data_IF_845546264117
#
_entry.id   IF_845546264117
#
_cell.length_a   1.000
_cell.length_b   1.000
_cell.length_c   1.000
_cell.angle_alpha   90.00
_cell.angle_beta   90.00
_cell.angle_gamma   90.00
#
_symmetry.space_group_name_H-M   'P 1'
#
loop_
_entity.id
_entity.type
_entity.pdbx_description
1 polymer ?
#
# COMPACT_ATOMS: atom_id res chain seq x y z
N UNK A 1 -28.72 -10.42 8.01
CA UNK A 1 -27.53 -9.37 7.22
C UNK A 1 -27.04 -10.27 5.98
N UNK A 2 -26.79 -10.46 4.88
CA UNK A 2 -26.38 -11.00 4.04
C UNK A 2 -24.85 -10.20 3.77
N UNK A 3 -24.38 -11.11 2.83
CA UNK A 3 -22.91 -10.25 3.04
C UNK A 3 -22.64 -9.40 2.18
N UNK A 4 -23.66 -9.10 1.18
CA UNK A 4 -23.95 -7.88 0.00
C UNK A 4 -24.36 -6.57 0.88
N UNK A 5 -25.72 -6.75 1.98
CA UNK A 5 -26.21 -5.84 2.53
C UNK A 5 -24.91 -5.33 3.64
N UNK A 6 -23.72 -6.15 4.39
CA UNK A 6 -23.07 -5.88 5.04
C UNK A 6 -21.92 -4.95 4.69
N UNK A 7 -21.64 -4.93 3.28
CA UNK A 7 -20.75 -3.89 2.45
C UNK A 7 -21.38 -2.87 2.03
N UNK A 8 -22.51 -2.78 1.85
CA UNK A 8 -23.23 -1.53 1.55
C UNK A 8 -23.54 -0.83 2.41
N UNK A 9 -23.55 -0.97 3.87
CA UNK A 9 -23.92 -0.81 5.00
C UNK A 9 -22.81 -1.31 6.17
N UNK A 10 -21.46 -0.74 5.64
CA UNK A 10 -20.44 -0.67 7.14
C UNK A 10 -20.69 0.15 7.98
N UNK A 11 -20.59 -0.62 9.38
CA UNK A 11 -20.59 -0.03 10.74
C UNK A 11 -19.22 0.94 10.33
N UNK A 12 -19.79 2.23 10.96
CA UNK A 12 -18.82 3.52 11.68
C UNK A 12 -17.67 2.84 12.77
N UNK A 13 -16.96 3.47 12.49
CA UNK A 13 -15.41 3.12 13.98
C UNK A 13 -15.99 2.99 14.96
N UNK A 14 -16.98 3.32 15.00
CA UNK A 14 -17.72 3.49 16.52
C UNK A 14 -18.26 2.25 17.06
N UNK A 15 -19.05 1.90 15.64
CA UNK A 15 -20.00 0.45 15.53
C UNK A 15 -19.32 -0.83 15.95
N UNK A 16 -18.15 -1.06 15.45
CA UNK A 16 -17.26 -1.95 15.14
C UNK A 16 -17.21 -2.28 16.84
N UNK A 17 -17.45 -3.82 17.06
CA UNK A 17 -17.10 -4.32 17.93
C UNK A 17 -15.69 -4.88 18.47
N UNK A 18 -15.92 -4.64 20.15
CA UNK A 18 -14.95 -4.85 20.86
C UNK A 18 -14.67 -6.41 20.73
N UNK A 19 -13.51 -6.70 20.44
CA UNK A 19 -13.25 -8.22 20.29
C UNK A 19 -12.04 -8.49 21.29
N UNK A 20 -12.27 -9.12 22.58
CA UNK A 20 -11.39 -9.42 23.58
C UNK A 20 -10.21 -7.97 24.23
N UNK A 21 -9.59 -8.48 24.37
CA UNK A 21 -8.49 -7.26 24.52
C UNK A 21 -7.66 -6.66 23.39
N UNK A 22 -8.03 -6.60 22.32
CA UNK A 22 -7.58 -5.60 21.01
C UNK A 22 -8.13 -4.79 20.79
N UNK A 23 -7.00 -3.90 20.42
CA UNK A 23 -7.66 -2.12 20.10
C UNK A 23 -9.01 -1.89 19.87
N UNK A 24 -9.90 -1.37 19.41
CA UNK A 24 -11.21 -0.36 19.35
C UNK A 24 -11.40 -0.60 18.18
N UNK A 25 -11.95 -0.81 16.88
CA UNK A 25 -12.17 -0.94 15.66
C UNK A 25 -11.18 -2.35 14.43
N UNK A 26 -11.48 -3.68 15.97
CA UNK A 26 -11.33 -4.89 15.04
C UNK A 26 -12.87 -5.08 13.85
N UNK A 27 -11.96 -5.66 12.66
CA UNK A 27 -13.26 -5.95 11.91
C UNK A 27 -13.15 -7.40 11.95
N UNK A 28 -12.78 -8.19 12.09
CA UNK A 28 -12.38 -9.70 12.02
C UNK A 28 -13.98 -10.80 12.28
N UNK A 29 -14.21 -11.21 11.19
CA UNK A 29 -15.89 -12.04 11.13
C UNK A 29 -16.75 -10.63 10.30
N UNK A 30 -16.37 -9.30 9.94
CA UNK A 30 -17.22 -8.63 9.03
C UNK A 30 -17.29 -8.99 7.69
N UNK A 31 -16.30 -9.66 7.15
CA UNK A 31 -15.76 -10.42 5.70
C UNK A 31 -16.37 -11.74 5.78
N UNK A 32 -16.48 -12.37 6.65
CA UNK A 32 -16.82 -13.76 6.74
C UNK A 32 -17.96 -14.36 6.51
N UNK A 33 -17.80 -15.27 5.39
CA UNK A 33 -18.99 -15.45 4.42
C UNK A 33 -19.12 -17.07 4.65
N UNK A 34 -20.69 -17.35 4.55
CA UNK A 34 -20.95 -18.87 4.46
C UNK A 34 -20.12 -20.05 5.96
N UNK A 35 -19.44 -19.02 7.00
CA UNK A 35 -19.09 -19.74 7.99
C UNK A 35 -17.76 -20.17 7.85
N UNK A 36 -17.09 -19.18 6.57
CA UNK A 36 -15.91 -19.28 6.45
C UNK A 36 -15.26 -18.14 6.89
N UNK A 37 -13.88 -18.16 7.52
CA UNK A 37 -13.26 -16.74 7.92
C UNK A 37 -12.47 -16.33 6.34
N UNK A 38 -12.75 -14.93 6.20
CA UNK A 38 -12.35 -14.30 5.29
C UNK A 38 -10.24 -13.95 5.22
N UNK A 39 -10.12 -13.97 3.85
CA UNK A 39 -8.61 -14.10 4.16
C UNK A 39 -8.29 -12.37 3.19
N UNK A 40 -9.52 -11.74 2.58
CA UNK A 40 -8.94 -10.64 2.00
C UNK A 40 -9.23 -9.21 2.47
N UNK A 41 -10.10 -9.17 3.86
CA UNK A 41 -9.88 -7.84 4.31
C UNK A 41 -10.96 -6.74 3.66
N UNK A 42 -10.03 -5.85 3.50
CA UNK A 42 -11.16 -4.45 2.92
C UNK A 42 -11.11 -4.87 1.61
N UNK A 43 -10.16 -5.49 0.49
CA UNK A 43 -10.05 -5.71 -0.76
C UNK A 43 -11.52 -6.44 -1.39
N UNK A 44 -12.27 -6.82 -0.37
CA UNK A 44 -13.44 -7.00 -0.44
C UNK A 44 -14.67 -5.88 -0.50
N UNK A 45 -13.83 -5.07 -0.31
CA UNK A 45 -14.96 -3.54 -0.88
C UNK A 45 -14.86 -2.97 -2.48
N UNK A 46 -14.09 -4.02 -3.19
CA UNK A 46 -13.63 -4.41 -4.73
C UNK A 46 -14.72 -5.09 -4.96
N UNK A 47 -16.36 -4.56 -5.39
CA UNK A 47 -17.42 -5.58 -5.11
C UNK A 47 -17.23 -5.25 -7.11
N UNK A 48 -18.14 -6.05 -8.31
CA UNK A 48 -18.09 -6.02 -9.34
C UNK A 48 -18.85 -4.48 -9.84
N UNK A 49 -19.70 -4.23 -9.16
CA UNK A 49 -20.38 -2.69 -8.82
C UNK A 49 -18.92 -1.29 -8.66
N UNK A 50 -18.75 -1.61 -7.71
CA UNK A 50 -17.02 -0.94 -7.39
C UNK A 50 -16.08 -0.93 -8.39
N UNK A 51 -15.63 -2.13 -9.49
CA UNK A 51 -14.93 -2.57 -10.09
C UNK A 51 -15.79 -1.50 -11.43
N UNK A 52 -16.97 -1.44 -11.86
CA UNK A 52 -17.59 -1.44 -12.55
C UNK A 52 -17.71 0.59 -12.51
N UNK A 53 -17.70 0.63 -12.07
CA UNK A 53 -17.43 2.38 -11.92
C UNK A 53 -16.22 2.91 -11.72
N UNK A 54 -15.45 1.93 -11.11
CA UNK A 54 -14.08 3.00 -11.88
C UNK A 54 -13.62 2.87 -12.98
N UNK A 55 -14.31 1.65 -13.83
CA UNK A 55 -13.96 1.52 -15.39
C UNK A 55 -14.21 3.22 -16.23
N UNK A 56 -15.23 4.08 -15.28
CA UNK A 56 -15.66 5.33 -16.07
C UNK A 56 -14.78 6.22 -15.57
N UNK A 57 -13.56 5.89 -15.12
CA UNK A 57 -12.46 6.91 -15.09
C UNK A 57 -11.53 6.45 -16.61
N UNK A 58 -11.58 5.63 -17.07
CA UNK A 58 -10.90 5.32 -18.52
C UNK A 58 -11.71 6.61 -19.72
N UNK A 59 -10.77 7.82 -19.74
CA UNK A 59 -11.05 8.39 -21.05
C UNK A 59 -9.97 9.17 -22.07
N UNK A 60 -8.73 9.11 -21.81
CA UNK A 60 -7.27 9.71 -21.92
C UNK A 60 -6.56 8.56 -22.53
N UNK A 61 -6.92 7.41 -22.14
CA UNK A 61 -5.78 6.41 -23.03
C UNK A 61 -4.71 6.64 -22.52
N UNK A 62 -4.26 7.37 -21.46
CA UNK A 62 -3.07 7.33 -20.65
C UNK A 62 -2.84 6.06 -19.54
N UNK A 63 -1.48 5.65 -19.56
CA UNK A 63 -1.26 4.84 -18.51
C UNK A 63 0.27 5.17 -17.79
N UNK A 64 0.52 4.75 -16.29
CA UNK A 64 1.28 5.69 -15.89
C UNK A 64 2.19 3.96 -14.68
N UNK A 65 3.03 3.86 -15.07
CA UNK A 65 3.63 2.70 -13.77
C UNK A 65 3.87 3.08 -13.07
N UNK A 66 3.60 2.78 -11.60
CA UNK A 66 3.41 3.09 -10.40
C UNK A 66 4.95 1.81 -9.63
N UNK A 67 5.09 0.99 -10.28
CA UNK A 67 5.96 0.49 -9.91
C UNK A 67 7.50 1.09 -9.91
N UNK A 68 8.45 1.20 -8.79
CA UNK A 68 9.86 1.53 -8.93
C UNK A 68 10.79 0.69 -9.16
N UNK A 69 11.67 1.20 -9.68
CA UNK A 69 12.72 -0.22 -10.11
C UNK A 69 13.37 -1.15 -9.11
N UNK A 70 13.17 -2.26 -9.51
CA UNK A 70 13.58 -3.15 -8.42
C UNK A 70 14.67 -3.09 -7.75
N UNK A 71 15.40 -2.78 -8.21
CA UNK A 71 17.19 -2.76 -7.79
C UNK A 71 17.07 -1.15 -6.96
N UNK A 72 16.41 -0.10 -6.73
CA UNK A 72 15.72 0.40 -5.86
C UNK A 72 14.69 0.44 -4.75
N UNK A 73 14.99 1.04 -3.38
CA UNK A 73 16.49 1.45 -3.29
C UNK A 73 17.50 0.77 -3.05
N UNK A 74 18.72 1.49 -3.91
CA UNK A 74 19.91 0.77 -4.24
C UNK A 74 20.23 0.05 -3.11
N UNK A 75 20.08 0.74 -1.44
CA UNK A 75 20.56 0.32 -0.34
C UNK A 75 18.89 0.06 0.32
N UNK A 76 18.00 -1.28 0.39
CA UNK A 76 16.96 -0.83 0.92
C UNK A 76 17.19 -0.90 2.45
N UNK A 77 15.99 -0.22 3.42
CA UNK A 77 15.82 -0.54 4.66
C UNK A 77 16.01 -1.52 5.31
N UNK A 78 15.75 -1.48 6.67
CA UNK A 78 15.46 -3.09 7.60
C UNK A 78 16.18 -4.12 7.24
N UNK A 79 17.44 -4.02 6.68
CA UNK A 79 18.26 -5.30 6.35
C UNK A 79 17.92 -5.85 5.68
N UNK A 80 17.18 -5.12 4.62
CA UNK A 80 16.72 -6.49 3.54
C UNK A 80 17.87 -6.49 2.44
N UNK A 81 18.02 -7.61 1.53
CA UNK A 81 18.49 -7.61 0.52
C UNK A 81 18.47 -7.42 -0.65
N UNK A 82 19.44 -6.46 -1.59
CA UNK A 82 18.73 -5.64 -2.56
C UNK A 82 19.14 -6.85 -3.58
N UNK A 83 18.19 -6.79 -4.67
CA UNK A 83 17.98 -7.05 -5.82
C UNK A 83 19.19 -8.01 -5.86
N UNK A 84 18.99 -9.30 -6.65
CA UNK A 84 20.44 -9.96 -7.25
C UNK A 84 19.73 -10.26 -8.50
N UNK A 85 20.19 -9.95 -9.89
CA UNK A 85 19.98 -10.08 -11.10
C UNK A 85 20.80 -10.56 -11.67
N UNK A 86 21.09 -11.79 -12.50
CA UNK A 86 22.02 -12.74 -13.26
C UNK A 86 21.43 -12.68 -14.33
N UNK A 87 22.41 -12.42 -15.71
CA UNK A 87 21.90 -13.06 -16.89
C UNK A 87 22.99 -14.22 -17.36
N UNK A 88 21.81 -15.39 -18.27
CA UNK A 88 22.38 -16.14 -18.22
C UNK A 88 22.26 -15.78 -20.20
N UNK A 89 23.25 -16.03 -20.52
CA UNK A 89 23.80 -16.13 -21.87
C UNK A 89 23.48 -17.37 -22.68
N UNK A 90 22.51 -17.99 -23.29
CA UNK A 90 22.55 -19.39 -23.87
C UNK A 90 23.19 -19.40 -24.42
N UNK A 91 24.34 -18.65 -25.61
CA UNK A 91 25.71 -19.24 -25.62
C UNK A 91 26.70 -20.04 -25.19
N UNK A 92 26.43 -20.18 -23.90
CA UNK A 92 27.10 -21.15 -23.26
C UNK A 92 26.84 -22.65 -22.79
N UNK A 93 25.70 -22.95 -22.99
CA UNK A 93 24.97 -24.33 -23.21
C UNK A 93 24.39 -24.92 -24.03
N UNK A 94 23.89 -23.67 -25.55
CA UNK A 94 22.76 -23.64 -26.08
C UNK A 94 23.32 -23.31 -27.66
N UNK A 95 23.41 -23.87 -28.87
CA UNK A 95 23.60 -23.56 -29.81
C UNK A 95 22.88 -21.91 -30.37
N UNK A 96 21.91 -21.76 -30.07
CA UNK A 96 21.15 -20.59 -30.21
C UNK A 96 21.33 -19.72 -29.71
N UNK A 97 21.33 -17.50 -29.35
CA UNK A 97 21.62 -16.75 -29.02
C UNK A 97 20.29 -16.37 -28.53
N UNK A 98 20.63 -16.40 -27.16
CA UNK A 98 18.89 -15.89 -26.67
C UNK A 98 19.62 -15.36 -24.78
N UNK A 99 19.09 -14.77 -24.41
CA UNK A 99 19.12 -14.74 -22.65
C UNK A 99 17.83 -14.94 -22.29
N UNK A 100 18.30 -15.56 -20.77
CA UNK A 100 17.12 -15.97 -19.84
C UNK A 100 17.88 -14.79 -18.61
N UNK A 101 17.05 -14.82 -17.76
CA UNK A 101 17.52 -13.92 -16.49
C UNK A 101 17.40 -15.29 -14.90
N UNK A 102 17.90 -15.06 -14.09
CA UNK A 102 18.01 -15.62 -12.92
C UNK A 102 17.71 -14.05 -11.65
N UNK A 103 15.98 -14.39 -10.82
CA UNK A 103 15.76 -12.80 -9.77
C UNK A 103 16.33 -13.63 -8.64
N UNK A 104 17.07 -13.09 -7.56
CA UNK A 104 16.67 -13.11 -6.50
C UNK A 104 16.16 -12.07 -5.76
N UNK A 105 14.74 -11.86 -4.88
CA UNK A 105 14.50 -11.00 -4.55
C UNK A 105 13.59 -10.88 -3.05
N UNK A 106 13.95 -10.10 -2.12
CA UNK A 106 13.55 -9.97 -1.19
C UNK A 106 12.27 -8.67 -1.70
N UNK A 107 10.77 -9.55 -1.35
CA UNK A 107 9.48 -8.92 -1.76
C UNK A 107 9.38 -7.45 -0.85
N UNK A 108 10.00 -7.48 -0.06
CA UNK A 108 10.16 -5.92 0.28
C UNK A 108 11.21 -4.65 0.46
N UNK A 109 11.96 -5.42 -0.68
CA UNK A 109 13.39 -5.05 -1.11
C UNK A 109 13.13 -3.23 -1.75
N UNK A 110 11.97 -3.04 -2.59
CA UNK A 110 11.08 -1.96 -3.11
C UNK A 110 9.91 -1.43 -3.30
N UNK A 111 9.10 -0.93 -4.23
CA UNK A 111 7.85 -0.94 -4.18
C UNK A 111 7.20 -2.03 -4.20
N UNK A 112 6.27 -1.87 -2.94
CA UNK A 112 5.63 -3.26 -2.19
C UNK A 112 4.22 -3.34 -2.50
N UNK A 113 3.51 -4.48 -1.90
CA UNK A 113 2.67 -4.29 -1.13
C UNK A 113 2.59 -5.05 -0.08
N UNK A 114 1.94 -5.00 1.11
CA UNK A 114 2.26 -5.90 2.29
C UNK A 114 1.42 -7.02 2.48
N UNK A 115 1.13 -7.55 2.64
CA UNK A 115 -0.36 -8.92 2.44
C UNK A 115 -0.41 -9.19 3.84
N UNK A 116 -1.50 -9.85 4.54
CA UNK A 116 -1.38 -10.30 5.61
C UNK A 116 -0.85 -10.59 7.11
N UNK A 117 0.30 -11.74 5.89
CA UNK A 117 0.96 -12.32 6.87
C UNK A 117 2.53 -11.42 7.58
N UNK A 118 2.49 -9.84 6.74
CA UNK A 118 3.45 -9.11 6.87
C UNK A 118 3.52 -8.82 8.29
N UNK A 119 2.63 -8.22 9.00
CA UNK A 119 2.58 -7.67 10.01
C UNK A 119 1.28 -8.39 11.27
N UNK A 120 1.64 -8.86 12.67
CA UNK A 120 0.54 -9.00 13.53
C UNK A 120 0.53 -7.85 14.25
N UNK A 121 -0.87 -8.01 15.02
CA UNK A 121 -1.23 -7.31 16.32
C UNK A 121 0.10 -7.08 16.92
N UNK A 122 0.42 -5.84 17.80
CA UNK A 122 1.64 -5.62 18.71
C UNK A 122 1.17 -6.45 19.51
N UNK A 123 0.01 -6.57 20.52
CA UNK A 123 -0.18 -7.39 21.68
C UNK A 123 -0.20 -8.54 21.46
N UNK A 124 -1.12 -9.26 20.85
CA UNK A 124 -1.78 -10.50 20.86
C UNK A 124 -0.96 -11.42 20.03
N UNK A 125 0.18 -10.80 19.15
CA UNK A 125 0.21 -11.40 18.22
C UNK A 125 -0.39 -12.03 17.23
N UNK A 126 -1.41 -11.92 16.94
CA UNK A 126 -2.31 -12.75 16.16
C UNK A 126 -2.44 -11.76 14.68
N UNK A 127 -2.24 -12.67 13.29
CA UNK A 127 -2.96 -12.03 12.52
C UNK A 127 -4.20 -11.60 12.27
N UNK A 128 -4.75 -11.32 10.83
CA UNK A 128 -5.86 -11.26 10.41
C UNK A 128 -6.85 -12.40 10.34
N UNK A 129 -7.70 -12.17 11.14
CA UNK A 129 -9.62 -12.89 11.30
C UNK A 129 -8.72 -13.69 12.13
N UNK A 130 -7.97 -13.53 13.36
CA UNK A 130 -7.59 -14.68 14.65
C UNK A 130 -6.65 -15.64 14.08
N UNK A 131 -5.47 -15.52 13.31
CA UNK A 131 -4.40 -16.40 12.88
C UNK A 131 -3.17 -16.27 13.57
N UNK A 132 -2.92 -17.68 13.60
CA UNK A 132 -1.41 -17.46 14.87
C UNK A 132 -0.60 -17.79 13.29
N UNK A 133 0.75 -17.19 14.15
CA UNK A 133 1.98 -17.55 13.16
C UNK A 133 2.29 -18.67 13.19
N UNK A 134 1.42 -19.88 13.84
CA UNK A 134 2.18 -21.59 13.29
C UNK A 134 1.81 -22.18 12.79
N UNK A 135 0.10 -21.30 12.16
CA UNK A 135 -1.06 -22.00 11.07
C UNK A 135 0.39 -21.50 9.65
N UNK A 136 1.08 -20.55 9.81
CA UNK A 136 2.09 -20.37 8.38
C UNK A 136 3.19 -21.32 8.02
N UNK A 137 3.39 -22.38 9.09
CA UNK A 137 4.16 -23.64 8.89
C UNK A 137 3.60 -24.67 7.95
N UNK A 138 2.31 -24.79 8.32
CA UNK A 138 1.48 -25.49 7.55
C UNK A 138 0.58 -25.32 6.38
N UNK A 139 0.31 -24.23 6.26
CA UNK A 139 -0.94 -23.65 5.61
C UNK A 139 -0.57 -22.09 4.70
N UNK A 140 -1.53 -22.37 3.76
CA UNK A 140 -1.68 -20.71 3.05
C UNK A 140 -2.16 -20.21 2.91
N UNK A 141 -2.89 -20.05 4.28
CA UNK A 141 -4.17 -19.39 5.20
C UNK A 141 -3.19 -17.79 4.98
N UNK A 142 -3.60 -16.71 4.34
CA UNK A 142 -3.44 -15.21 4.39
C UNK A 142 -2.54 -14.70 3.33
N UNK A 143 -2.16 -15.80 2.53
CA UNK A 143 -1.29 -15.73 1.20
C UNK A 143 -1.80 -14.33 0.13
N UNK A 144 -0.48 -14.16 -0.20
CA UNK A 144 -1.00 -13.17 -1.25
C UNK A 144 -1.40 -13.68 -2.48
N UNK A 145 -1.36 -14.90 -2.91
CA UNK A 145 -1.82 -15.56 -3.82
C UNK A 145 -3.46 -15.65 -3.95
N UNK A 146 -4.09 -15.50 -2.70
CA UNK A 146 -5.19 -15.48 -2.59
C UNK A 146 -5.72 -14.07 -3.28
N UNK A 147 -4.88 -12.85 -3.78
CA UNK A 147 -5.41 -11.84 -4.04
C UNK A 147 -5.62 -12.03 -5.94
N UNK A 148 -4.39 -12.89 -6.01
CA UNK A 148 -4.90 -13.47 -7.81
C UNK A 148 -6.15 -14.14 -8.01
N UNK A 149 -6.39 -15.06 -6.70
CA UNK A 149 -7.61 -15.94 -7.06
C UNK A 149 -9.17 -15.10 -6.98
N UNK A 150 -8.83 -13.78 -6.15
CA UNK A 150 -9.90 -12.52 -6.60
C UNK A 150 -10.14 -12.56 -7.45
N UNK A 151 -8.96 -11.96 -8.66
CA UNK A 151 -8.85 -11.13 -9.91
C UNK A 151 -7.59 -10.32 -10.00
N UNK A 152 -6.82 -9.80 -8.74
CA UNK A 152 -6.41 -8.90 -8.81
C UNK A 152 -6.73 -7.86 -7.70
N UNK A 153 -5.89 -6.70 -7.74
CA UNK A 153 -6.33 -5.39 -7.53
C UNK A 153 -6.75 -4.57 -8.27
N UNK A 154 -8.22 -4.26 -9.02
CA UNK A 154 -8.92 -3.48 -9.77
C UNK A 154 -9.50 -2.81 -9.33
N UNK A 155 -9.32 -1.07 -9.08
CA UNK A 155 -10.79 -0.38 -8.55
C UNK A 155 -10.08 1.26 -8.82
N UNK A 156 -10.89 2.31 -8.62
CA UNK A 156 -10.55 3.24 -8.32
C UNK A 156 -9.45 4.15 -7.62
N UNK A 157 -8.26 4.21 -7.71
CA UNK A 157 -6.98 4.71 -7.45
C UNK A 157 -7.46 6.34 -7.29
N UNK A 158 -7.01 7.30 -6.10
CA UNK A 158 -7.13 8.38 -5.85
C UNK A 158 -5.41 9.31 -5.85
N UNK A 159 -5.20 9.79 -5.66
CA UNK A 159 -3.70 10.24 -5.50
C UNK A 159 -3.96 11.54 -4.40
N UNK A 160 -3.59 11.78 -3.52
CA UNK A 160 -3.65 12.78 -2.93
C UNK A 160 -1.76 13.28 -3.06
N UNK A 161 -1.58 14.43 -3.43
CA UNK A 161 -0.27 15.34 -3.69
C UNK A 161 0.21 16.02 -2.58
N UNK A 162 0.27 15.46 -1.27
CA UNK A 162 1.24 16.39 -0.12
C UNK A 162 2.15 16.80 -0.65
N UNK A 163 2.70 17.02 -1.29
CA UNK A 163 4.41 17.22 -1.78
C UNK A 163 3.85 18.73 -2.57
N UNK A 164 2.97 18.82 -3.49
CA UNK A 164 2.25 19.98 -4.15
C UNK A 164 1.78 20.95 -3.46
N UNK A 165 0.64 19.99 -2.54
CA UNK A 165 -0.21 20.98 -1.50
C UNK A 165 0.67 21.54 -0.20
N UNK A 166 1.93 20.87 0.31
CA UNK A 166 2.68 21.82 1.28
C UNK A 166 3.62 22.48 0.27
N UNK A 167 4.15 22.53 -0.71
CA UNK A 167 4.56 23.77 -1.72
C UNK A 167 3.54 24.86 -1.53
N UNK A 168 2.37 24.94 -2.30
CA UNK A 168 1.73 25.71 -2.41
C UNK A 168 1.00 26.23 -1.21
N UNK A 169 0.99 26.11 0.28
CA UNK A 169 0.68 26.23 1.53
C UNK A 169 1.72 26.69 2.44
N UNK A 170 3.17 26.56 1.57
CA UNK A 170 4.08 27.12 2.26
C UNK A 170 4.75 25.84 3.82
N UNK A 171 4.23 24.92 3.58
CA UNK A 171 4.78 23.79 4.82
C UNK A 171 5.85 23.25 3.95
N UNK A 172 7.57 23.77 4.72
CA UNK A 172 8.51 23.25 4.34
C UNK A 172 8.66 21.71 5.45
N UNK A 173 8.72 21.20 4.58
CA UNK A 173 9.22 19.54 5.55
C UNK A 173 10.24 19.16 4.59
N UNK A 174 10.63 17.74 5.28
CA UNK A 174 12.02 16.74 4.64
C UNK A 174 11.45 15.59 4.43
N UNK A 175 11.22 14.53 3.17
CA UNK A 175 10.86 13.42 2.95
C UNK A 175 11.67 12.48 3.63
N UNK A 176 12.65 12.92 4.75
CA UNK A 176 13.76 11.79 4.82
C UNK A 176 13.87 12.37 6.72
N UNK A 177 12.98 13.53 7.44
CA UNK A 177 12.81 13.63 8.44
C UNK A 177 11.36 12.73 9.12
N UNK A 178 11.19 13.46 10.44
CA UNK A 178 9.98 12.64 10.96
C UNK A 178 9.05 14.01 10.47
N UNK A 179 8.02 13.46 10.02
CA UNK A 179 6.94 14.88 9.40
C UNK A 179 5.81 14.13 9.13
N UNK A 180 4.51 14.88 9.97
CA UNK A 180 3.23 13.96 10.37
C UNK A 180 2.34 14.38 9.61
N UNK A 181 2.17 13.87 8.61
CA UNK A 181 0.79 14.20 7.56
C UNK A 181 -0.22 13.13 8.80
N UNK A 182 -1.09 14.66 8.43
CA UNK A 182 -2.28 14.16 9.80
C UNK A 182 -3.85 13.92 8.35
N UNK A 183 -4.95 13.45 9.13
CA UNK A 183 -5.68 13.01 8.24
C UNK A 183 -6.57 14.41 8.04
N UNK A 184 -6.20 15.42 8.64
CA UNK A 184 -6.75 16.76 8.07
C UNK A 184 -6.52 17.31 6.60
N UNK A 185 -5.18 17.73 6.94
CA UNK A 185 -4.09 17.67 5.99
C UNK A 185 -4.52 16.97 4.28
N UNK A 186 -4.82 15.86 4.70
CA UNK A 186 -5.12 14.74 3.56
C UNK A 186 -6.71 15.16 3.01
N UNK A 187 -7.15 15.52 3.92
CA UNK A 187 -8.58 15.83 3.31
C UNK A 187 -8.55 17.54 2.84
N UNK A 188 -7.79 18.16 3.32
CA UNK A 188 -7.51 19.85 2.92
C UNK A 188 -6.96 19.37 1.58
N UNK A 189 -5.78 18.69 1.18
CA UNK A 189 -5.83 18.36 -0.10
C UNK A 189 -6.56 17.67 -1.21
N UNK A 190 -7.12 16.95 -0.66
CA UNK A 190 -8.42 15.86 -1.31
C UNK A 190 -9.37 16.85 -1.85
N UNK A 191 -9.37 18.23 -1.19
CA UNK A 191 -10.64 19.07 -1.31
C UNK A 191 -9.63 20.24 -2.41
N UNK A 192 -9.02 20.72 -2.25
CA UNK A 192 -8.25 21.30 -3.19
C UNK A 192 -8.00 20.50 -4.77
N UNK A 193 -7.99 19.48 -4.86
CA UNK A 193 -7.76 18.75 -5.98
C UNK A 193 -9.04 18.42 -6.53
N UNK A 194 -10.07 18.71 -6.00
CA UNK A 194 -11.73 18.41 -5.88
C UNK A 194 -11.76 17.05 -5.97
N UNK A 195 -11.25 16.26 -5.55
CA UNK A 195 -11.07 14.48 -5.05
C UNK A 195 -12.44 14.62 -3.92
N UNK A 196 -13.37 13.82 -4.45
CA UNK A 196 -14.23 13.35 -3.55
C UNK A 196 -14.21 11.82 -3.27
N UNK A 197 -13.83 11.35 -2.15
CA UNK A 197 -13.55 9.76 -1.87
C UNK A 197 -14.83 9.08 -1.51
N UNK A 198 -14.59 7.54 -1.92
CA UNK A 198 -15.54 6.95 -2.37
C UNK A 198 -15.27 5.64 -1.31
N UNK A 199 -16.40 5.11 -1.12
CA UNK A 199 -15.93 3.43 -0.50
C UNK A 199 -15.34 2.52 -1.43
N UNK A 200 -14.40 1.95 -1.32
CA UNK A 200 -13.88 0.88 -2.39
C UNK A 200 -12.55 1.80 -2.80
N UNK A 201 -12.12 3.13 -2.88
CA UNK A 201 -11.11 3.88 -3.54
C UNK A 201 -9.80 3.24 -2.51
N UNK A 202 -8.91 2.99 -3.58
CA UNK A 202 -7.63 2.58 -3.27
C UNK A 202 -6.36 4.19 -3.15
N UNK A 203 -6.16 4.43 -1.93
CA UNK A 203 -6.00 5.90 -1.43
C UNK A 203 -4.30 5.68 -1.77
N UNK A 204 -3.35 7.12 -2.75
CA UNK A 204 -2.47 6.84 -2.91
C UNK A 204 -2.00 8.27 -2.26
N UNK A 205 -0.89 8.26 -1.26
CA UNK A 205 -0.01 9.58 -0.77
C UNK A 205 0.97 9.50 -0.92
N UNK A 206 1.43 11.11 -2.16
CA UNK A 206 2.71 11.56 -2.19
C UNK A 206 3.55 12.02 -1.24
N UNK A 207 4.39 11.98 -0.65
CA UNK A 207 4.76 12.30 0.21
C UNK A 207 6.05 13.14 -0.07
N UNK A 208 6.50 12.29 -1.06
CA UNK A 208 8.02 12.95 -1.64
C UNK A 208 9.21 12.28 -1.34
N UNK A 209 9.02 10.91 -0.92
CA UNK A 209 10.39 10.02 -0.64
C UNK A 209 11.12 9.79 -2.17
N UNK A 210 10.35 9.71 -3.07
CA UNK A 210 10.89 8.94 -4.36
C UNK A 210 11.47 10.05 -4.84
N UNK A 211 10.96 11.02 -5.14
CA UNK A 211 11.45 12.36 -5.47
C UNK A 211 12.49 12.85 -4.73
N UNK A 212 12.66 12.77 -3.29
CA UNK A 212 14.30 13.32 -2.83
C UNK A 212 15.20 12.26 -3.50
N UNK A 213 14.80 10.99 -3.46
CA UNK A 213 15.83 9.68 -3.76
C UNK A 213 16.31 9.92 -5.05
N UNK A 214 15.24 10.56 -6.15
CA UNK A 214 15.91 10.51 -7.67
C UNK A 214 16.22 12.03 -7.63
N UNK A 215 16.19 12.76 -7.27
CA UNK A 215 17.23 14.18 -6.71
C UNK A 215 17.77 13.93 -6.44
N UNK A 216 18.89 12.88 -5.67
CA UNK A 216 20.25 12.64 -5.14
C UNK A 216 21.11 11.76 -6.19
N UNK A 217 20.80 11.92 -7.28
CA UNK A 217 21.71 11.33 -8.46
C UNK A 217 22.97 11.30 -8.19
N UNK A 218 23.65 12.20 -7.66
CA UNK A 218 25.00 13.03 -7.33
C UNK A 218 25.75 12.64 -6.44
N UNK A 219 24.72 11.94 -5.66
CA UNK A 219 25.74 11.88 -4.52
C UNK A 219 24.96 10.92 -4.00
N UNK A 220 25.24 9.17 -4.33
CA UNK A 220 24.49 8.31 -4.28
C UNK A 220 25.04 7.47 -2.80
N UNK A 221 26.38 7.88 -2.69
CA UNK A 221 26.69 7.42 -1.39
C UNK A 221 25.88 8.00 0.14
N UNK A 222 25.42 8.87 0.34
CA UNK A 222 24.45 9.85 1.22
C UNK A 222 23.32 8.95 0.91
N UNK A 223 22.83 9.07 -0.33
CA UNK A 223 21.47 8.80 -0.35
C UNK A 223 21.75 7.35 0.21
N UNK A 224 22.49 6.33 -0.43
CA UNK A 224 22.23 4.89 -0.25
C UNK A 224 22.48 4.53 1.80
N UNK A 225 23.56 5.79 2.05
CA UNK A 225 23.66 5.97 3.90
C UNK A 225 22.27 6.12 4.49
N UNK A 226 21.04 7.28 3.72
CA UNK A 226 20.45 7.69 4.51
C UNK A 226 19.17 6.28 4.17
N UNK A 227 19.28 5.84 3.20
CA UNK A 227 17.98 4.66 2.89
C UNK A 227 18.62 3.37 3.75
N UNK A 228 19.84 2.80 4.13
CA UNK A 228 20.56 1.74 4.60
C UNK A 228 19.90 2.02 6.05
N UNK A 229 20.18 3.27 7.05
CA UNK A 229 20.59 3.44 8.51
C UNK A 229 19.25 4.76 9.22
N UNK A 230 19.30 5.50 8.42
CA UNK A 230 17.56 6.24 8.98
C UNK A 230 16.64 5.54 9.19
N UNK A 231 15.71 5.83 10.28
CA UNK A 231 14.37 5.45 10.46
C UNK A 231 13.61 6.64 11.01
N UNK A 232 13.74 7.69 9.70
CA UNK A 232 13.18 9.31 10.53
C UNK A 232 12.76 9.09 8.48
N UNK A 233 11.02 9.28 8.62
CA UNK A 233 10.72 9.65 7.36
C UNK A 233 9.15 10.11 7.87
N UNK A 234 8.80 10.98 6.58
CA UNK A 234 7.48 11.52 6.06
C UNK A 234 6.96 10.69 6.02
N UNK A 235 5.34 10.62 6.12
CA UNK A 235 4.66 9.34 6.26
C UNK A 235 2.94 10.16 6.75
N UNK A 236 2.13 8.88 6.48
CA UNK A 236 0.28 9.55 7.18
C UNK A 236 0.74 9.24 8.73
N UNK A 237 0.16 10.14 9.88
CA UNK A 237 0.16 10.08 11.23
C UNK A 237 -1.03 9.18 11.98
N UNK A 238 -0.70 7.96 12.52
CA UNK A 238 -1.60 7.22 13.28
C UNK A 238 -2.16 7.88 14.03
N UNK A 239 -2.75 8.67 14.34
CA UNK A 239 -3.65 9.83 15.50
C UNK A 239 -4.98 8.58 15.67
N UNK A 240 -5.34 8.29 16.98
CA UNK A 240 -6.62 7.73 17.22
C UNK A 240 -7.99 8.54 15.94
N UNK A 241 -8.23 9.90 15.58
CA UNK A 241 -8.55 10.63 14.34
C UNK A 241 -8.44 9.56 13.45
N UNK A 242 -7.03 9.83 12.72
CA UNK A 242 -6.71 9.25 11.72
C UNK A 242 -6.99 7.93 11.26
N UNK A 243 -7.33 6.96 12.28
CA UNK A 243 -7.47 5.69 12.38
C UNK A 243 -9.07 5.67 12.08
N UNK A 244 -9.91 6.16 13.15
CA UNK A 244 -10.94 6.19 12.67
C UNK A 244 -11.28 7.24 11.44
N UNK A 245 -10.72 7.96 10.90
CA UNK A 245 -10.72 8.58 9.65
C UNK A 245 -10.77 7.82 8.63
N UNK A 246 -9.60 6.61 8.15
CA UNK A 246 -9.33 6.00 7.10
C UNK A 246 -10.92 4.48 7.23
N UNK A 247 -11.16 4.39 8.40
CA UNK A 247 -12.20 3.27 8.64
C UNK A 247 -13.50 3.88 8.10
N UNK A 248 -13.85 5.51 8.22
CA UNK A 248 -15.01 5.57 7.92
C UNK A 248 -14.57 6.41 6.21
N UNK A 249 -13.98 6.26 5.38
CA UNK A 249 -13.32 6.32 4.32
C UNK A 249 -13.94 5.13 3.68
N UNK A 250 -13.42 4.31 4.06
CA UNK A 250 -13.78 2.70 3.86
C UNK A 250 -13.01 2.15 2.52
N UNK A 251 -11.73 2.98 2.49
CA UNK A 251 -10.39 2.58 1.35
C UNK A 251 -10.37 1.36 1.50
N UNK A 252 -10.21 0.47 0.24
CA UNK A 252 -10.29 -0.93 -0.10
C UNK A 252 -8.48 -1.45 0.20
N UNK A 253 -7.57 -0.29 -0.20
CA UNK A 253 -5.93 -0.01 0.29
C UNK A 253 -5.79 1.00 0.42
N UNK A 254 -4.36 1.84 0.91
CA UNK A 254 -3.29 2.24 0.64
C UNK A 254 -2.02 2.04 -0.25
N UNK A 255 -1.42 3.23 -0.34
CA UNK A 255 -0.26 2.88 -0.98
C UNK A 255 0.43 4.80 -0.47
N UNK A 256 1.58 4.55 -0.53
CA UNK A 256 2.56 5.62 -0.71
C UNK A 256 3.89 5.83 -1.63
N UNK A 257 4.37 6.84 -1.47
CA UNK A 257 6.11 6.51 -1.82
C UNK A 257 7.02 6.55 -0.84
N UNK A 258 6.79 6.86 0.50
CA UNK A 258 7.55 6.63 1.39
C UNK A 258 8.17 4.66 1.86
N UNK A 259 9.61 4.88 2.26
CA UNK A 259 9.47 3.72 2.45
C UNK A 259 8.66 3.03 3.74
N UNK A 260 7.58 3.42 4.42
CA UNK A 260 6.82 3.03 5.18
C UNK A 260 5.62 3.91 4.84
N UNK A 261 4.38 3.60 5.21
CA UNK A 261 3.00 4.25 4.92
C UNK A 261 2.89 5.68 5.89
N UNK A 262 3.01 5.08 7.61
CA UNK A 262 2.97 5.91 8.47
C UNK A 262 4.46 6.44 8.62
N UNK A 263 4.49 8.07 9.33
CA UNK A 263 5.59 8.43 9.74
C UNK A 263 6.46 7.72 10.61
N UNK A 264 7.63 8.18 10.12
CA UNK A 264 8.52 7.09 11.25
C UNK A 264 9.54 8.30 11.51
N UNK A 265 9.89 8.27 13.07
CA UNK A 265 9.78 7.18 13.99
C UNK A 265 8.17 6.95 14.49
N UNK A 266 7.67 5.25 14.96
CA UNK A 266 6.61 5.62 15.08
C UNK A 266 6.59 6.16 16.75
N UNK A 267 5.43 6.30 16.44
CA UNK A 267 4.71 7.04 18.33
C UNK A 267 4.77 6.35 19.41
N UNK A 268 5.07 7.29 20.53
CA UNK A 268 4.73 6.92 21.84
C UNK A 268 3.97 6.93 22.21
N UNK A 269 2.72 6.51 21.72
CA UNK A 269 1.22 6.35 22.25
C UNK A 269 0.78 4.74 21.68
N UNK A 270 2.21 4.03 20.92
CA UNK A 270 1.84 2.54 20.40
C UNK A 270 0.58 2.57 19.02
N UNK A 271 0.62 3.66 18.75
CA UNK A 271 -0.78 3.67 17.27
C UNK A 271 0.30 3.32 16.28
N UNK A 272 -0.56 2.49 15.50
CA UNK A 272 0.72 1.67 14.49
C UNK A 272 -0.47 1.69 13.23
N UNK A 273 -0.25 2.46 12.06
CA UNK A 273 -1.08 1.47 10.95
C UNK A 273 -1.12 0.30 10.58
N UNK A 274 0.11 0.14 10.51
CA UNK A 274 0.47 -1.63 10.06
C UNK A 274 -0.65 -2.84 11.18
N UNK A 275 -0.35 -2.22 12.36
CA UNK A 275 -1.73 -3.05 13.35
C UNK A 275 -2.89 -2.76 12.84
N UNK A 276 -3.74 -1.46 12.63
CA UNK A 276 -5.12 -1.57 12.25
C UNK A 276 -5.12 -1.91 10.39
N UNK A 277 -4.79 -1.64 9.82
CA UNK A 277 -4.41 -2.23 8.23
C UNK A 277 -4.39 -3.31 8.32
N UNK A 278 -3.14 -4.43 8.39
CA UNK A 278 -2.79 -5.33 8.35
C UNK A 278 -3.71 -6.54 9.28
N UNK A 279 -3.45 -6.17 10.32
CA UNK A 279 -3.55 -7.16 11.11
C UNK A 279 -5.82 -7.43 12.07
N UNK A 280 -5.92 -5.96 11.75
CA UNK A 280 -7.17 -5.88 12.31
C UNK A 280 -8.39 -5.61 11.54
N UNK A 281 -7.93 -4.49 9.81
CA UNK A 281 -9.10 -4.74 9.17
C UNK A 281 -8.76 -5.78 8.20
N UNK A 282 -7.50 -6.37 7.69
CA UNK A 282 -7.13 -6.66 6.46
C UNK A 282 -7.16 -5.52 5.06
N UNK A 283 -6.80 -4.94 5.35
CA UNK A 283 -6.50 -3.81 4.67
C UNK A 283 -5.01 -3.74 3.97
N UNK A 284 -4.57 -4.07 2.75
CA UNK A 284 -3.18 -3.85 1.92
C UNK A 284 -2.53 -2.85 2.10
N UNK A 285 -1.22 -2.53 2.54
CA UNK A 285 -0.34 -1.45 2.52
C UNK A 285 0.70 -1.45 1.28
N UNK A 286 0.78 -0.49 0.70
CA UNK A 286 1.32 -0.36 -0.85
C UNK A 286 2.78 1.16 -0.17
N UNK A 287 3.84 0.14 -0.07
CA UNK A 287 4.99 1.09 0.24
C UNK A 287 6.00 1.46 -1.12
N UNK A 288 7.01 2.52 -0.60
CA UNK A 288 8.12 2.77 -1.63
C UNK A 288 7.66 2.76 -3.08
N UNK A 289 6.22 2.79 -3.63
CA UNK A 289 5.77 3.54 -5.06
C UNK A 289 6.20 4.94 -5.48
N UNK A 290 6.36 4.34 -6.99
CA UNK A 290 6.73 5.82 -8.07
C UNK A 290 5.72 6.52 -8.29
N UNK A 291 5.51 7.62 -7.67
CA UNK A 291 4.28 8.16 -7.78
C UNK A 291 4.44 9.66 -8.46
N UNK A 292 5.57 9.93 -9.24
CA UNK A 292 6.24 11.27 -9.47
C UNK A 292 5.61 11.43 -10.82
N UNK A 293 5.86 10.57 -12.15
CA UNK A 293 4.94 10.82 -13.29
C UNK A 293 3.68 10.49 -12.82
N UNK A 294 3.01 10.02 -11.66
CA UNK A 294 1.38 9.82 -11.74
C UNK A 294 1.47 11.10 -11.36
N UNK A 295 1.79 12.25 -10.26
CA UNK A 295 1.27 13.89 -9.80
C UNK A 295 1.56 14.00 -11.11
N UNK A 296 2.97 14.16 -11.72
CA UNK A 296 2.61 15.13 -12.97
C UNK A 296 1.74 14.94 -14.08
N UNK A 297 1.27 13.73 -14.49
CA UNK A 297 0.35 13.18 -15.43
C UNK A 297 -1.47 13.52 -14.89
N UNK A 298 -1.30 14.20 -13.17
CA UNK A 298 -2.65 14.22 -12.66
C UNK A 298 -2.60 15.61 -12.78
N UNK A 299 -1.83 16.70 -12.79
CA UNK A 299 -1.57 17.76 -12.52
C UNK A 299 -1.59 18.44 -14.14
N UNK A 300 -1.38 17.69 -15.04
CA UNK A 300 -1.55 18.12 -16.59
C UNK A 300 -2.77 18.24 -16.95
N UNK A 301 -3.67 16.38 -16.17
CA UNK A 301 -4.85 16.65 -16.63
C UNK A 301 -6.22 17.59 -15.56
N UNK A 302 -5.62 17.84 -14.53
CA UNK A 302 -6.15 18.64 -13.63
C UNK A 302 -7.54 17.53 -13.47
N UNK A 303 -6.66 15.96 -12.74
CA UNK A 303 -7.65 15.03 -12.74
C UNK A 303 -6.47 14.47 -11.20
N UNK A 304 -7.18 13.93 -10.48
CA UNK A 304 -6.56 13.11 -9.51
C UNK A 304 -7.00 11.97 -9.26
N UNK A 305 -7.88 11.12 -9.77
CA UNK A 305 -8.65 9.89 -9.86
C UNK A 305 -8.73 9.38 -11.21
N UNK A 306 -8.38 7.94 -11.08
CA UNK A 306 -7.98 7.03 -11.93
C UNK A 306 -8.42 5.70 -12.01
N UNK A 307 -8.64 4.61 -12.52
CA UNK A 307 -9.11 3.25 -12.77
C UNK A 307 -6.89 2.39 -12.48
N UNK A 308 -7.23 2.06 -11.29
CA UNK A 308 -5.66 0.98 -10.76
C UNK A 308 -6.02 -0.38 -11.17
N UNK A 309 -5.23 -0.57 -11.59
CA UNK A 309 -4.96 -1.75 -11.52
C UNK A 309 -3.54 -2.30 -10.89
N UNK A 310 -3.78 -3.82 -10.73
CA UNK A 310 -2.43 -4.08 -9.80
C UNK A 310 -2.57 -5.83 -9.58
N UNK A 311 -1.61 -6.42 -10.19
CA UNK A 311 -1.35 -8.05 -10.40
C UNK A 311 -0.20 -8.35 -9.93
N UNK A 312 -0.12 -8.60 -8.14
CA UNK A 312 1.11 -8.79 -7.55
C UNK A 312 1.14 -10.54 -7.74
N UNK A 313 2.52 -11.26 -7.29
CA UNK A 313 3.13 -12.30 -8.17
C UNK A 313 2.22 -13.56 -7.05
N UNK A 314 1.98 -14.53 -7.81
CA UNK A 314 1.04 -15.62 -7.29
C UNK A 314 2.09 -15.87 -6.91
N UNK A 315 2.53 -16.05 -5.42
CA UNK A 315 3.22 -17.16 -4.48
C UNK A 315 2.14 -17.53 -3.35
N UNK A 316 2.40 -18.94 -3.98
CA UNK A 316 1.40 -19.94 -2.45
C UNK A 316 2.14 -18.88 -0.97
N UNK A 317 0.51 -18.94 -0.12
CA UNK A 317 1.37 -18.46 1.05
C UNK A 317 2.40 -17.37 1.37
N UNK A 318 2.21 -16.21 -0.10
CA UNK A 318 3.55 -15.41 -0.21
C UNK A 318 3.05 -13.99 0.95
N UNK A 319 4.14 -13.79 1.75
CA UNK A 319 3.81 -12.34 2.63
C UNK A 319 3.43 -11.09 2.00
N UNK A 320 4.13 -11.35 0.84
CA UNK A 320 4.07 -9.60 0.04
C UNK A 320 4.56 -10.04 -1.07
N UNK A 321 4.25 -8.75 -2.04
CA UNK A 321 5.05 -8.71 -3.44
C UNK A 321 5.29 -7.26 -4.02
N UNK A 322 6.27 -7.03 -5.09
CA UNK A 322 5.99 -5.86 -6.15
C UNK A 322 4.72 -5.93 -6.66
N UNK A 323 4.40 -4.51 -6.66
CA UNK A 323 3.07 -4.04 -7.38
C UNK A 323 2.68 -4.19 -7.95
N UNK A 324 3.39 -4.07 -9.06
CA UNK A 324 3.19 -4.51 -10.89
C UNK A 324 1.42 -3.89 -10.99
N UNK A 325 1.53 -2.15 -10.18
CA UNK A 325 0.91 -1.62 -10.72
C UNK A 325 0.60 -0.32 -11.53
N UNK A 326 -0.25 -0.06 -12.20
CA UNK A 326 -0.50 0.96 -13.42
C UNK A 326 -1.90 1.17 -12.83
N UNK A 327 -1.78 3.20 -13.29
CA UNK A 327 -2.89 3.82 -13.34
C UNK A 327 -3.45 4.14 -14.46
N UNK A 328 -4.67 4.05 -14.71
CA UNK A 328 -4.88 4.21 -16.40
C UNK A 328 -6.11 5.25 -16.21
N UNK A 329 -5.82 6.58 -16.95
CA UNK A 329 -6.60 7.93 -17.05
C UNK A 329 -7.78 7.68 -18.39
#
# INVERSE_FOLDING_TARGET
>A
MSFHDRITNLPSFDELPQIGDLPKGCTWGLWDKDGKKDELGTLNLLTPEVVKEAFKELSEGVSVCLTWSLDKPNAPNFHRKPLDHKLLDHSTFSPYSGFDDEIHLNTQCSSQWDGLRHHSQGQTKLFYNNVNKEEFKTSNVLGIDRWSTRGGIVGRGVLIDYVAYAARHNITYSAIECHSITHTALEAAAREQGVAFKPGDILLVRSGFTKWYNSMSDNAAERDRVTSSQFTYAGVTPTQESIRWMWERHFSAVAGDALAFESLPYRDDGLLFHDFFLSLWGTPIGEAWDLEGLAETCERLGRWSFLLTSAPLNVPGGVASPPNAIAIF
#
